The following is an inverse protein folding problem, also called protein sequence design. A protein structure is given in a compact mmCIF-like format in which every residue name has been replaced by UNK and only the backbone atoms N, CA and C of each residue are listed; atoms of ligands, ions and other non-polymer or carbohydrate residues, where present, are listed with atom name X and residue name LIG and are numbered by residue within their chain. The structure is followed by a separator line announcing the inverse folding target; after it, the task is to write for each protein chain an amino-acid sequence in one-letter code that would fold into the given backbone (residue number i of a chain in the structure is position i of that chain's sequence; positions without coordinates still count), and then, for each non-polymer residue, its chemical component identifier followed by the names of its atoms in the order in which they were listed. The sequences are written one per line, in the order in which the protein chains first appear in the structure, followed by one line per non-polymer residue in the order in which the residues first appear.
data_IF_330942525617
#
_entry.id   IF_330942525617
#
_cell.length_a   1.000
_cell.length_b   1.000
_cell.length_c   1.000
_cell.angle_alpha   90.00
_cell.angle_beta   90.00
_cell.angle_gamma   90.00
#
_symmetry.space_group_name_H-M   'P 1'
#
loop_
_entity.id
_entity.type
_entity.pdbx_description
1 polymer ?
#
# COMPACT_ATOMS: atom_id res chain seq x y z
N UNK A 1 -47.05 96.60 -4.01
CA UNK A 1 -45.71 95.86 -4.23
C UNK A 1 -45.86 94.48 -3.79
N UNK A 2 -46.29 93.59 -4.55
CA UNK A 2 -46.68 91.94 -4.36
C UNK A 2 -45.83 91.08 -4.98
N UNK A 3 -45.54 91.42 -6.23
CA UNK A 3 -44.38 90.35 -7.39
C UNK A 3 -43.05 90.11 -6.65
N UNK A 4 -42.71 91.16 -6.31
CA UNK A 4 -41.15 90.56 -5.50
C UNK A 4 -41.07 89.39 -4.36
N UNK A 5 -42.16 88.90 -3.95
CA UNK A 5 -42.53 87.60 -2.79
C UNK A 5 -42.80 86.63 -3.92
N UNK A 6 -43.21 86.55 -4.73
CA UNK A 6 -43.83 85.89 -5.60
C UNK A 6 -42.34 85.34 -6.39
N UNK A 7 -41.74 86.39 -6.57
CA UNK A 7 -40.88 86.06 -7.72
C UNK A 7 -39.56 85.00 -6.53
N UNK A 8 -39.53 85.68 -5.20
CA UNK A 8 -38.59 85.31 -4.36
C UNK A 8 -38.66 83.93 -3.77
N UNK A 9 -40.39 82.97 -4.12
CA UNK A 9 -40.79 81.96 -3.97
C UNK A 9 -40.37 81.26 -5.04
N UNK A 10 -40.36 81.69 -5.91
CA UNK A 10 -40.03 80.85 -6.97
C UNK A 10 -38.44 80.03 -7.12
N UNK A 11 -37.83 81.77 -7.07
CA UNK A 11 -36.14 81.36 -6.88
C UNK A 11 -36.29 80.29 -5.79
N UNK A 12 -36.48 80.26 -4.93
CA UNK A 12 -36.42 79.17 -3.24
C UNK A 12 -36.38 77.65 -3.76
N UNK A 13 -38.07 77.77 -4.39
CA UNK A 13 -38.12 76.21 -4.90
C UNK A 13 -37.01 76.16 -5.66
N UNK A 14 -36.40 76.63 -6.70
CA UNK A 14 -35.75 76.16 -7.94
C UNK A 14 -34.25 75.58 -7.34
N UNK A 15 -33.91 76.53 -6.14
CA UNK A 15 -32.59 76.66 -5.37
C UNK A 15 -32.80 74.87 -4.59
N UNK A 16 -34.06 75.07 -3.67
CA UNK A 16 -34.38 73.59 -2.77
C UNK A 16 -34.30 72.23 -4.28
N UNK A 17 -35.10 72.20 -5.34
CA UNK A 17 -35.00 71.67 -6.10
C UNK A 17 -33.29 70.92 -6.61
N UNK A 18 -32.49 72.04 -7.37
CA UNK A 18 -30.69 72.12 -7.83
C UNK A 18 -30.43 71.13 -6.37
N UNK A 19 -30.25 71.73 -4.88
CA UNK A 19 -29.80 70.98 -4.09
C UNK A 19 -30.24 69.48 -3.80
N UNK A 20 -31.63 69.26 -3.93
CA UNK A 20 -31.87 68.27 -3.92
C UNK A 20 -31.57 67.14 -4.74
N UNK A 21 -31.64 67.74 -6.12
CA UNK A 21 -31.09 66.85 -7.34
C UNK A 21 -29.87 66.73 -6.72
N UNK A 22 -28.89 67.70 -6.68
CA UNK A 22 -27.24 67.19 -6.17
C UNK A 22 -27.22 66.61 -4.81
N UNK A 23 -28.32 66.14 -3.81
CA UNK A 23 -27.89 65.45 -2.93
C UNK A 23 -28.42 64.20 -3.52
N UNK A 24 -29.46 64.11 -4.15
CA UNK A 24 -29.37 62.72 -5.06
C UNK A 24 -29.29 62.50 -5.67
N UNK A 25 -28.25 63.27 -6.55
CA UNK A 25 -27.46 62.23 -7.38
C UNK A 25 -25.88 62.24 -7.13
N UNK A 26 -25.56 62.52 -6.14
CA UNK A 26 -24.32 62.26 -4.68
C UNK A 26 -24.74 60.66 -4.22
N UNK A 27 -25.93 60.68 -3.84
CA UNK A 27 -26.20 59.32 -3.21
C UNK A 27 -26.27 58.38 -4.28
N UNK A 28 -26.72 58.78 -5.13
CA UNK A 28 -27.02 57.57 -6.30
C UNK A 28 -25.73 56.94 -6.89
N UNK A 29 -24.64 57.71 -7.13
CA UNK A 29 -22.94 57.36 -7.20
C UNK A 29 -22.24 56.64 -6.21
N UNK A 30 -23.08 56.37 -4.69
CA UNK A 30 -22.45 54.91 -4.34
C UNK A 30 -23.05 53.78 -4.63
N UNK A 31 -23.96 53.66 -5.44
CA UNK A 31 -23.95 52.40 -6.14
C UNK A 31 -22.54 51.56 -7.20
N UNK A 32 -21.80 51.51 -6.34
CA UNK A 32 -20.52 51.76 -7.33
C UNK A 32 -20.40 50.01 -7.57
N UNK A 33 -20.05 50.17 -8.82
CA UNK A 33 -19.40 48.88 -9.35
C UNK A 33 -18.41 47.91 -8.46
N UNK A 34 -19.25 47.14 -7.89
CA UNK A 34 -19.01 45.75 -7.06
C UNK A 34 -18.12 44.90 -8.15
N UNK A 35 -16.94 45.48 -8.69
CA UNK A 35 -15.91 44.07 -8.79
C UNK A 35 -16.33 43.32 -8.14
N UNK A 36 -16.60 42.01 -9.64
CA UNK A 36 -17.01 40.60 -8.56
C UNK A 36 -16.03 40.13 -7.99
N UNK A 37 -16.26 40.36 -7.46
CA UNK A 37 -14.63 39.82 -5.85
C UNK A 37 -14.94 38.18 -6.37
N UNK A 38 -14.41 37.50 -6.82
CA UNK A 38 -14.28 36.40 -7.19
C UNK A 38 -14.73 34.99 -5.99
N UNK A 39 -15.93 34.97 -6.67
CA UNK A 39 -16.56 34.01 -5.98
C UNK A 39 -15.87 33.31 -4.64
N UNK A 40 -17.11 33.66 -3.51
CA UNK A 40 -16.85 33.32 -2.37
C UNK A 40 -17.72 31.75 -2.69
N UNK A 41 -16.97 30.89 -3.29
CA UNK A 41 -17.14 29.40 -3.24
C UNK A 41 -17.25 28.59 -1.35
N UNK A 42 -18.30 28.03 -1.30
CA UNK A 42 -18.37 27.34 -0.16
C UNK A 42 -17.40 26.92 -0.11
N UNK A 43 -16.46 26.61 1.21
CA UNK A 43 -15.25 25.46 1.23
C UNK A 43 -15.24 24.27 0.39
N UNK A 44 -14.73 23.75 -0.91
CA UNK A 44 -15.75 22.77 -0.95
C UNK A 44 -15.12 21.52 0.09
N UNK A 45 -16.02 20.30 0.27
CA UNK A 45 -15.89 19.60 1.36
C UNK A 45 -14.60 18.82 1.32
N UNK A 46 -13.81 18.30 2.01
CA UNK A 46 -12.46 18.41 2.02
C UNK A 46 -12.61 16.80 1.35
N UNK A 47 -11.90 16.37 0.28
CA UNK A 47 -12.00 15.44 -0.76
C UNK A 47 -11.14 14.29 0.15
N UNK A 48 -12.17 13.10 0.33
CA UNK A 48 -11.25 11.94 0.25
C UNK A 48 -10.62 10.80 -0.31
N UNK A 49 -9.73 9.64 -0.36
CA UNK A 49 -9.16 9.64 -1.14
C UNK A 49 -9.14 7.80 -0.20
N UNK A 50 -10.32 6.50 -0.63
CA UNK A 50 -10.48 4.99 0.04
C UNK A 50 -9.09 4.24 -0.75
N UNK A 51 -8.12 3.72 -0.05
CA UNK A 51 -7.45 2.72 0.00
C UNK A 51 -7.27 1.57 0.62
N UNK A 52 -6.88 0.58 -0.65
CA UNK A 52 -6.45 -0.36 0.11
C UNK A 52 -5.15 -0.94 0.50
N UNK A 53 -4.95 -1.23 2.01
CA UNK A 53 -3.84 -1.47 2.53
C UNK A 53 -3.51 -2.94 3.04
N UNK A 54 -2.58 -3.78 2.43
CA UNK A 54 -2.36 -4.86 2.59
C UNK A 54 -0.68 -5.83 2.58
N UNK A 55 -0.48 -6.71 2.87
CA UNK A 55 0.40 -7.32 3.53
C UNK A 55 1.00 -7.21 4.77
N UNK A 56 2.66 -6.93 5.03
CA UNK A 56 3.25 -7.17 6.47
C UNK A 56 2.94 -5.68 7.32
N UNK A 57 1.72 -5.66 7.57
CA UNK A 57 1.14 -4.39 8.20
C UNK A 57 0.28 -4.86 9.82
N UNK A 58 -0.09 -4.74 10.55
CA UNK A 58 -0.36 -5.02 11.93
C UNK A 58 -1.87 -5.02 11.74
N UNK A 59 -2.84 -4.36 10.79
CA UNK A 59 -4.46 -4.35 10.75
C UNK A 59 -4.51 -4.13 8.94
N UNK A 60 -4.81 -4.90 8.10
CA UNK A 60 -4.69 -5.24 6.84
C UNK A 60 -6.35 -4.78 6.90
N UNK A 61 -6.71 -3.75 5.69
CA UNK A 61 -7.90 -3.66 5.72
C UNK A 61 -8.18 -2.14 4.35
N UNK A 62 -9.02 -1.27 4.47
CA UNK A 62 -9.41 -0.62 3.69
C UNK A 62 -9.54 0.66 4.52
N UNK A 63 -8.85 1.50 4.06
CA UNK A 63 -8.62 3.07 5.12
C UNK A 63 -8.93 4.44 4.04
N UNK A 64 -9.99 5.54 4.93
CA UNK A 64 -10.32 6.67 3.97
C UNK A 64 -9.79 7.76 5.09
N UNK A 65 -8.51 8.66 3.77
CA UNK A 65 -7.94 9.76 4.32
C UNK A 65 -7.99 10.92 3.31
N UNK A 66 -7.95 11.81 4.08
CA UNK A 66 -7.94 13.50 3.17
C UNK A 66 -7.41 12.92 1.93
N UNK A 67 -7.41 13.70 0.52
CA UNK A 67 -6.88 13.19 -0.20
C UNK A 67 -5.01 14.64 0.22
N UNK A 68 -4.26 13.96 -0.65
CA UNK A 68 -3.13 15.19 -0.46
C UNK A 68 -1.83 14.16 0.86
N UNK A 69 -2.64 13.13 1.31
CA UNK A 69 -1.76 12.04 1.97
C UNK A 69 -1.09 11.38 1.09
N UNK A 70 0.48 11.03 2.00
CA UNK A 70 0.96 9.74 1.30
C UNK A 70 0.98 8.33 1.67
N UNK A 71 1.45 7.56 1.25
CA UNK A 71 1.16 6.22 1.60
C UNK A 71 1.40 6.10 2.90
N UNK A 72 2.73 6.88 3.31
CA UNK A 72 3.27 6.76 4.73
C UNK A 72 2.03 6.59 5.80
N UNK A 73 1.49 7.61 5.15
CA UNK A 73 0.05 7.95 6.43
C UNK A 73 -1.06 6.98 6.24
N UNK A 74 -1.26 6.12 5.46
CA UNK A 74 -2.33 5.04 5.02
C UNK A 74 -1.54 3.85 5.99
N UNK A 75 -0.45 3.62 5.19
CA UNK A 75 0.15 2.45 6.24
C UNK A 75 0.04 2.28 7.86
N UNK A 76 0.47 4.32 8.48
CA UNK A 76 0.35 4.03 9.75
C UNK A 76 -0.95 4.24 10.22
N UNK A 77 -2.65 4.22 9.70
CA UNK A 77 -3.68 4.55 9.59
C UNK A 77 -3.97 2.66 10.04
N UNK A 78 -3.48 1.90 9.13
CA UNK A 78 -3.38 0.22 9.25
C UNK A 78 -2.71 -0.11 11.07
N UNK A 79 -1.92 0.55 11.69
CA UNK A 79 -1.37 0.56 12.88
C UNK A 79 0.34 0.23 12.62
N UNK A 80 0.81 0.61 11.03
CA UNK A 80 1.85 0.75 11.06
C UNK A 80 2.51 -0.64 10.04
N UNK A 81 3.67 -0.73 9.61
CA UNK A 81 4.29 -1.99 9.52
C UNK A 81 4.63 -3.01 10.81
N UNK A 82 4.96 -4.46 10.21
CA UNK A 82 5.85 -5.18 11.47
C UNK A 82 7.02 -5.57 11.39
N UNK A 83 7.73 -5.89 12.07
CA UNK A 83 9.39 -5.96 12.10
C UNK A 83 9.83 -6.93 10.71
N UNK A 84 8.69 -7.76 10.12
CA UNK A 84 8.73 -8.74 9.22
C UNK A 84 9.04 -7.92 7.90
N UNK A 85 7.73 -6.52 8.27
CA UNK A 85 7.97 -6.02 6.55
C UNK A 85 9.10 -5.10 6.09
N UNK A 86 9.19 -5.89 4.76
CA UNK A 86 10.26 -4.74 3.80
C UNK A 86 10.13 -3.29 3.29
N UNK A 87 10.18 -2.44 4.03
CA UNK A 87 9.82 -0.76 4.10
C UNK A 87 10.51 -0.33 2.77
N UNK A 88 11.60 -0.59 2.76
CA UNK A 88 12.31 -0.04 1.68
C UNK A 88 12.10 -0.57 0.31
N UNK A 89 11.44 -1.45 0.13
CA UNK A 89 10.36 -2.15 -1.31
C UNK A 89 9.43 -1.03 -1.30
N UNK A 90 9.14 -0.39 -0.56
CA UNK A 90 7.35 0.63 -1.05
C UNK A 90 7.87 2.01 -0.94
N UNK A 91 7.47 2.50 -1.93
CA UNK A 91 7.44 4.13 -1.71
C UNK A 91 6.75 4.57 -1.12
N UNK A 92 7.32 4.75 0.59
CA UNK A 92 6.20 5.06 1.55
C UNK A 92 6.24 7.06 1.08
N UNK A 93 6.95 7.52 0.52
CA UNK A 93 6.40 9.06 0.00
C UNK A 93 5.86 9.11 -1.06
N UNK A 94 5.19 8.20 -2.14
CA UNK A 94 3.64 8.60 -2.79
C UNK A 94 2.78 9.17 -2.60
N UNK A 95 2.20 9.77 -3.10
CA UNK A 95 0.61 10.13 -3.02
C UNK A 95 -0.31 9.01 -2.76
N UNK A 96 -1.03 9.69 -2.07
CA UNK A 96 -2.22 8.76 -2.57
C UNK A 96 -3.33 8.83 -3.61
N UNK A 97 -3.78 8.00 -4.35
CA UNK A 97 -4.96 8.31 -5.22
C UNK A 97 -6.07 7.13 -4.89
N UNK A 98 -7.61 7.74 -5.07
CA UNK A 98 -8.39 6.76 -4.93
C UNK A 98 -8.43 5.87 -5.56
N UNK A 99 -8.94 4.78 -4.72
CA UNK A 99 -8.66 3.51 -5.22
C UNK A 99 -7.41 2.59 -5.59
N UNK A 100 -6.33 3.07 -4.59
CA UNK A 100 -4.68 2.62 -4.74
C UNK A 100 -5.13 1.41 -3.83
N UNK A 101 -4.02 0.33 -4.06
CA UNK A 101 -4.02 -1.02 -2.97
C UNK A 101 -2.29 -0.75 -3.13
N UNK A 102 -2.29 -0.54 -1.61
CA UNK A 102 -0.96 -0.65 -1.14
C UNK A 102 -0.27 -2.12 -0.65
N UNK A 103 0.90 -2.77 -1.09
CA UNK A 103 0.97 -3.91 -0.37
C UNK A 103 2.66 -3.68 0.08
N UNK A 104 2.39 -4.12 1.30
CA UNK A 104 3.96 -4.06 1.92
C UNK A 104 4.42 -5.50 1.75
N UNK A 105 5.50 -5.94 1.31
CA UNK A 105 5.98 -6.93 1.20
C UNK A 105 6.74 -7.32 2.52
N UNK A 106 6.82 -8.71 2.59
CA UNK A 106 7.81 -8.85 3.58
C UNK A 106 9.46 -9.32 3.41
N UNK A 107 10.30 -8.94 4.34
CA UNK A 107 11.49 -9.07 4.16
C UNK A 107 12.10 -10.44 4.01
N UNK A 108 12.73 -10.40 2.80
CA UNK A 108 13.58 -11.82 2.15
C UNK A 108 13.99 -12.36 3.54
N UNK A 109 14.94 -11.75 4.48
CA UNK A 109 15.26 -12.05 5.96
C UNK A 109 14.48 -12.94 6.42
N UNK A 110 13.14 -12.47 6.77
CA UNK A 110 12.21 -12.96 7.53
C UNK A 110 11.60 -14.14 6.65
N UNK A 111 10.87 -13.84 4.98
CA UNK A 111 10.41 -14.71 4.75
C UNK A 111 10.97 -16.06 4.04
N UNK A 112 12.36 -16.22 4.68
CA UNK A 112 13.20 -17.70 4.25
C UNK A 112 12.90 -18.44 5.33
N UNK A 113 11.76 -18.11 5.95
CA UNK A 113 11.38 -19.23 7.23
C UNK A 113 9.85 -20.29 6.77
N UNK A 114 9.91 -20.60 5.53
CA UNK A 114 9.15 -21.55 4.48
C UNK A 114 9.88 -22.67 3.60
N UNK A 115 11.22 -22.57 4.05
CA UNK A 115 11.93 -24.16 3.78
C UNK A 115 12.11 -24.43 5.24
N UNK A 116 11.03 -24.66 5.79
CA UNK A 116 11.59 -25.65 7.25
C UNK A 116 12.24 -26.53 6.62
N UNK A 117 13.95 -26.69 7.36
CA UNK A 117 14.61 -27.44 7.29
C UNK A 117 14.14 -28.87 7.71
N UNK A 118 13.09 -29.54 7.41
CA UNK A 118 13.08 -31.07 8.43
C UNK A 118 13.46 -31.52 6.99
N UNK A 119 14.51 -32.13 7.85
CA UNK A 119 15.92 -32.39 6.98
C UNK A 119 16.79 -33.32 7.72
N UNK A 120 17.56 -32.11 8.54
CA UNK A 120 18.65 -32.41 9.51
C UNK A 120 17.80 -32.87 10.79
N UNK A 121 18.43 -34.26 11.05
CA UNK A 121 18.49 -34.88 12.24
C UNK A 121 19.70 -34.14 13.13
N UNK A 122 19.66 -33.78 14.58
CA UNK A 122 20.37 -33.53 15.45
C UNK A 122 21.90 -34.19 15.20
N UNK A 123 22.34 -34.79 14.30
CA UNK A 123 23.32 -36.10 13.93
C UNK A 123 23.59 -34.91 12.97
N UNK A 124 23.14 -34.26 12.05
CA UNK A 124 23.47 -34.37 10.40
C UNK A 124 23.36 -34.89 9.77
N UNK A 125 22.44 -35.78 9.77
CA UNK A 125 21.87 -36.64 8.91
C UNK A 125 20.63 -36.01 7.84
N UNK A 126 20.33 -36.28 6.72
CA UNK A 126 19.04 -35.99 6.43
C UNK A 126 17.99 -36.85 5.79
N UNK A 127 16.78 -36.38 6.42
CA UNK A 127 15.52 -37.27 6.23
C UNK A 127 15.68 -37.24 4.86
N UNK A 128 15.35 -38.29 4.23
CA UNK A 128 14.86 -38.79 2.94
C UNK A 128 13.01 -38.46 2.42
N UNK A 129 12.58 -38.49 3.86
CA UNK A 129 11.10 -38.28 3.45
C UNK A 129 10.98 -37.03 3.45
N UNK A 130 11.30 -36.03 3.88
CA UNK A 130 11.08 -34.44 4.58
C UNK A 130 11.77 -33.73 3.93
N UNK A 131 13.20 -34.22 3.51
CA UNK A 131 14.11 -33.17 3.22
C UNK A 131 13.98 -32.81 1.44
N UNK A 132 13.95 -31.34 1.29
CA UNK A 132 13.61 -30.76 0.14
C UNK A 132 14.88 -30.73 -0.80
N UNK A 133 14.11 -30.70 -2.43
CA UNK A 133 15.58 -30.96 -3.44
C UNK A 133 17.03 -30.87 -3.13
N UNK A 134 17.06 -29.50 -2.49
CA UNK A 134 18.39 -28.87 -2.57
C UNK A 134 19.09 -29.46 -1.28
N UNK A 135 18.58 -29.92 -0.58
CA UNK A 135 18.81 -30.27 0.48
C UNK A 135 19.46 -32.29 -0.05
N UNK A 136 18.75 -32.61 -0.83
CA UNK A 136 19.10 -34.11 -1.10
C UNK A 136 20.44 -34.15 -2.09
N UNK A 137 20.66 -32.66 -2.66
CA UNK A 137 21.88 -32.67 -3.25
C UNK A 137 22.69 -32.47 -2.50
N UNK A 138 23.04 -31.62 -0.90
CA UNK A 138 24.28 -31.89 -0.27
C UNK A 138 25.06 -33.50 -0.43
N UNK A 139 23.94 -34.44 -0.50
CA UNK A 139 24.70 -35.94 -0.34
C UNK A 139 25.38 -36.46 -1.22
N UNK A 140 26.20 -37.21 -0.87
CA UNK A 140 27.35 -37.57 -1.69
C UNK A 140 27.11 -38.30 -3.14
N UNK A 141 27.21 -37.51 -4.60
CA UNK A 141 26.70 -38.60 -5.20
C UNK A 141 24.82 -38.08 -5.65
N UNK A 142 24.76 -37.38 -5.19
CA UNK A 142 23.31 -37.25 -5.40
C UNK A 142 23.19 -35.75 -6.44
N UNK A 143 22.63 -35.73 -7.21
CA UNK A 143 22.75 -33.85 -8.06
C UNK A 143 21.12 -33.58 -8.13
N UNK A 144 20.94 -32.95 -9.11
CA UNK A 144 19.65 -32.17 -9.52
C UNK A 144 19.28 -33.17 -10.17
N UNK A 145 18.83 -33.95 -11.13
CA UNK A 145 18.22 -34.75 -11.38
C UNK A 145 18.43 -36.34 -10.52
N UNK A 146 18.68 -36.74 -9.47
CA UNK A 146 18.73 -37.96 -8.95
C UNK A 146 17.69 -36.87 -7.60
N UNK A 147 17.82 -36.01 -6.85
CA UNK A 147 16.97 -35.19 -5.78
C UNK A 147 15.91 -35.38 -6.70
N UNK A 148 15.84 -34.87 -7.54
CA UNK A 148 14.32 -34.83 -8.38
C UNK A 148 13.55 -36.13 -8.80
N UNK A 149 14.33 -37.06 -8.42
CA UNK A 149 13.71 -38.63 -8.51
C UNK A 149 13.70 -38.67 -7.50
N UNK A 150 13.98 -38.81 -6.62
CA UNK A 150 14.05 -39.27 -5.14
C UNK A 150 12.46 -38.47 -4.72
N UNK A 151 12.36 -37.47 -4.86
CA UNK A 151 11.02 -36.61 -4.61
C UNK A 151 9.86 -37.19 -5.59
N UNK A 152 10.44 -37.32 -7.06
CA UNK A 152 9.45 -38.13 -7.68
C UNK A 152 8.89 -39.34 -7.03
N UNK A 153 9.72 -40.11 -6.61
CA UNK A 153 9.34 -41.35 -5.88
C UNK A 153 8.62 -41.58 -4.87
N UNK A 154 8.71 -40.84 -3.72
CA UNK A 154 7.98 -40.19 -2.72
C UNK A 154 6.80 -40.01 -2.91
N UNK A 155 6.27 -38.74 -3.75
CA UNK A 155 5.22 -38.63 -4.32
C UNK A 155 4.28 -39.55 -4.49
N UNK A 156 5.23 -40.20 -6.00
CA UNK A 156 4.23 -41.48 -6.44
C UNK A 156 4.30 -42.96 -5.52
N UNK A 157 5.02 -43.31 -4.49
CA UNK A 157 4.87 -44.73 -3.71
C UNK A 157 4.24 -44.47 -2.56
N UNK A 158 4.40 -42.94 -1.96
CA UNK A 158 4.51 -42.92 -0.56
C UNK A 158 6.03 -42.69 -0.07
N UNK A 159 6.36 -42.82 1.22
CA UNK A 159 7.44 -42.48 2.20
C UNK A 159 8.53 -43.53 2.36
N UNK A 160 9.73 -43.05 2.38
CA UNK A 160 10.34 -44.58 2.36
C UNK A 160 10.25 -45.18 3.98
N UNK A 161 9.75 -46.21 4.52
CA UNK A 161 10.03 -47.00 5.61
C UNK A 161 11.05 -47.53 6.34
N UNK A 162 12.21 -47.73 5.31
CA UNK A 162 13.59 -48.14 5.00
C UNK A 162 14.64 -47.06 4.63
N UNK A 163 15.27 -47.18 4.88
CA UNK A 163 16.68 -46.22 4.40
C UNK A 163 17.33 -47.15 2.92
N UNK A 164 16.93 -48.81 3.05
CA UNK A 164 17.40 -49.18 1.96
C UNK A 164 16.15 -48.89 0.84
N UNK A 165 15.21 -49.02 1.09
CA UNK A 165 13.87 -48.55 -0.07
C UNK A 165 14.99 -47.41 -0.81
N UNK A 166 15.25 -46.56 -0.46
CA UNK A 166 16.18 -45.41 -1.70
C UNK A 166 17.00 -45.98 -2.80
N UNK A 167 17.30 -47.30 -2.65
CA UNK A 167 17.40 -48.07 -3.61
C UNK A 167 16.75 -48.58 -5.16
N UNK A 168 15.20 -48.41 -4.78
CA UNK A 168 14.11 -48.84 -5.51
C UNK A 168 14.40 -47.22 -6.75
N UNK A 169 15.08 -46.55 -5.99
CA UNK A 169 15.53 -44.97 -7.10
C UNK A 169 16.40 -45.61 -8.38
N UNK A 170 15.81 -45.46 -9.66
CA UNK A 170 16.62 -45.65 -10.74
C UNK A 170 18.18 -44.67 -10.75
N UNK A 171 19.23 -45.14 -10.77
CA UNK A 171 20.13 -44.78 -10.62
C UNK A 171 21.16 -44.63 -9.15
N UNK A 172 20.13 -45.09 -8.19
CA UNK A 172 21.15 -45.79 -7.06
C UNK A 172 21.14 -47.06 -7.09
N UNK A 173 22.31 -47.55 -7.23
CA UNK A 173 22.35 -49.09 -7.06
C UNK A 173 23.07 -48.95 -5.46
N UNK A 174 23.90 -50.32 -4.81
CA UNK A 174 24.57 -50.25 -3.63
C UNK A 174 25.74 -49.83 -3.71
N UNK A 175 26.53 -49.54 -4.57
CA UNK A 175 27.78 -48.71 -4.57
C UNK A 175 27.26 -46.98 -4.15
N UNK A 176 26.25 -46.85 -4.37
CA UNK A 176 25.93 -45.06 -3.90
C UNK A 176 25.03 -45.27 -2.26
N UNK A 177 24.51 -46.37 -2.44
CA UNK A 177 23.67 -46.30 -1.17
C UNK A 177 24.68 -46.81 0.19
N UNK A 178 26.11 -47.72 0.14
CA UNK A 178 26.74 -47.26 0.89
C UNK A 178 27.44 -46.10 1.24
N UNK A 179 27.42 -45.32 0.26
CA UNK A 179 28.08 -43.73 0.92
C UNK A 179 27.15 -43.05 1.12
N UNK A 180 25.62 -43.50 1.01
CA UNK A 180 24.51 -42.54 1.56
C UNK A 180 24.00 -42.95 2.89
N UNK A 181 24.29 -44.03 3.44
CA UNK A 181 23.64 -44.79 4.60
C UNK A 181 23.87 -44.05 6.11
N UNK A 182 25.00 -43.61 5.75
CA UNK A 182 25.50 -42.82 7.36
C UNK A 182 25.46 -41.55 7.16
N UNK A 183 24.51 -40.88 6.23
CA UNK A 183 24.19 -39.56 5.79
C UNK A 183 22.93 -39.64 5.71
N UNK A 184 22.00 -40.39 6.14
CA UNK A 184 20.68 -40.35 5.85
C UNK A 184 19.59 -40.93 6.70
N UNK A 185 18.73 -40.48 6.70
CA UNK A 185 17.42 -41.02 7.69
C UNK A 185 16.28 -40.99 7.35
N UNK A 186 15.28 -41.61 7.95
CA UNK A 186 13.42 -41.31 7.57
C UNK A 186 13.03 -40.60 8.76
#
# INVERSE_FOLDING_TARGET
MPMFKKSLAVLLILVAAAIGGTMYGYYSEQETLALDAGTNMPPEPPRSVTVYVSGEVKKPGLVILPEGKRVADAVNEVGGVIETADIDRVNMAALLEDGMHIRVPENQKFGSKTAVPAGNDTDGRININTANEKELQELPGIGPAMSARIVEYREANGNFKKIEDIKKIRGIGNAKFEKLKDKVTI
#
